data_IF_194413988296
#
_entry.id   IF_194413988296
#
_cell.length_a   1.000
_cell.length_b   1.000
_cell.length_c   1.000
_cell.angle_alpha   90.00
_cell.angle_beta   90.00
_cell.angle_gamma   90.00
#
_symmetry.space_group_name_H-M   'P 1'
#
loop_
_entity.id
_entity.type
_entity.pdbx_description
1 polymer ?
#
# COMPACT_ATOMS: atom_id res chain seq x y z
N UNK A 1 35.17 -25.19 -10.27
CA UNK A 1 33.70 -25.10 -10.86
C UNK A 1 32.79 -26.64 -10.24
N UNK A 2 31.56 -26.45 -9.98
CA UNK A 2 30.71 -25.17 -9.68
C UNK A 2 29.97 -25.57 -7.63
N UNK A 3 29.58 -24.72 -7.22
CA UNK A 3 28.45 -23.65 -6.79
C UNK A 3 28.72 -22.18 -6.07
N UNK A 4 28.71 -21.38 -7.14
CA UNK A 4 28.34 -20.09 -7.27
C UNK A 4 26.73 -20.03 -6.22
N UNK A 5 26.86 -19.54 -4.98
CA UNK A 5 25.31 -19.74 -4.56
C UNK A 5 25.30 -18.20 -4.90
N UNK A 6 23.72 -18.17 -5.60
CA UNK A 6 23.08 -16.92 -5.97
C UNK A 6 22.84 -15.86 -4.83
N UNK A 7 23.62 -14.70 -4.84
CA UNK A 7 22.88 -13.63 -4.14
C UNK A 7 22.16 -12.96 -4.53
N UNK A 8 21.46 -13.05 -4.52
CA UNK A 8 19.63 -12.56 -5.34
C UNK A 8 18.55 -12.56 -4.10
N UNK A 9 17.86 -11.87 -3.94
CA UNK A 9 16.88 -10.92 -2.79
C UNK A 9 16.82 -11.28 -2.03
N UNK A 10 17.47 -10.50 -0.82
CA UNK A 10 16.61 -10.09 0.55
C UNK A 10 16.00 -8.92 -0.21
N UNK A 11 14.53 -9.33 -0.29
CA UNK A 11 13.59 -8.39 0.23
C UNK A 11 13.31 -8.18 1.17
N UNK A 12 13.42 -7.05 1.84
CA UNK A 12 13.16 -6.68 3.40
C UNK A 12 11.74 -6.16 3.31
N UNK A 13 11.16 -6.98 3.94
CA UNK A 13 9.68 -6.39 4.69
C UNK A 13 9.98 -5.41 6.00
N UNK A 14 9.79 -4.24 6.15
CA UNK A 14 10.08 -3.00 6.64
C UNK A 14 9.09 -3.02 7.75
N UNK A 15 8.90 -3.48 8.81
CA UNK A 15 7.79 -3.29 9.79
C UNK A 15 8.15 -2.26 10.67
N UNK A 16 8.00 -0.62 10.11
CA UNK A 16 7.73 0.45 10.68
C UNK A 16 7.64 0.67 11.96
N UNK A 17 8.02 0.85 12.85
CA UNK A 17 7.61 1.56 14.47
C UNK A 17 7.10 3.03 14.46
N UNK A 18 6.26 3.22 15.03
CA UNK A 18 5.65 4.94 15.04
C UNK A 18 6.57 5.68 15.98
N UNK A 19 6.54 6.52 15.57
CA UNK A 19 7.23 7.82 16.40
C UNK A 19 6.93 8.03 17.68
N UNK A 20 7.48 8.56 18.76
CA UNK A 20 7.09 8.97 20.10
C UNK A 20 6.20 10.45 20.43
N UNK A 21 5.40 10.89 21.03
CA UNK A 21 4.70 11.87 21.45
C UNK A 21 5.21 13.49 20.93
N UNK A 22 5.42 14.24 20.11
CA UNK A 22 6.12 15.45 19.84
C UNK A 22 6.16 16.35 18.27
N UNK A 23 4.87 16.23 17.34
CA UNK A 23 5.49 17.01 16.33
C UNK A 23 3.55 17.85 15.98
N UNK A 24 3.70 19.40 16.49
CA UNK A 24 2.38 20.12 16.15
C UNK A 24 2.24 20.13 14.72
N UNK A 25 0.87 19.40 14.29
CA UNK A 25 0.56 20.65 13.19
C UNK A 25 0.31 21.70 12.97
N UNK A 26 1.09 22.66 11.76
CA UNK A 26 0.55 23.81 11.18
C UNK A 26 -0.28 23.30 10.21
N UNK A 27 -1.68 24.18 10.65
CA UNK A 27 -2.58 24.58 9.65
C UNK A 27 -2.84 25.41 8.58
N UNK A 28 -2.83 24.72 7.00
CA UNK A 28 -2.72 25.77 6.55
C UNK A 28 -4.21 26.08 5.96
N UNK A 29 -5.08 26.87 5.73
CA UNK A 29 -6.15 27.43 5.56
C UNK A 29 -6.58 27.47 3.76
N UNK A 30 -7.42 27.17 3.29
CA UNK A 30 -7.78 26.75 2.20
C UNK A 30 -8.53 27.93 1.61
N UNK A 31 -8.20 28.96 0.77
CA UNK A 31 -8.75 29.84 0.53
C UNK A 31 -9.37 29.59 -0.81
N UNK A 32 -10.77 29.36 -1.05
CA UNK A 32 -11.57 29.37 -2.31
C UNK A 32 -11.92 30.52 -3.21
N UNK A 33 -11.46 30.54 -4.64
CA UNK A 33 -11.46 31.88 -5.23
C UNK A 33 -12.88 31.63 -5.64
N UNK A 34 -13.62 32.92 -5.83
CA UNK A 34 -15.12 32.84 -6.77
C UNK A 34 -15.08 33.06 -8.25
N UNK A 35 -15.91 32.37 -8.49
CA UNK A 35 -16.22 32.26 -9.95
C UNK A 35 -17.14 33.35 -10.14
N UNK A 36 -16.35 34.24 -11.77
CA UNK A 36 -17.20 35.49 -12.02
C UNK A 36 -18.59 34.57 -13.29
N UNK A 37 -19.75 35.21 -13.08
CA UNK A 37 -20.69 35.15 -14.40
C UNK A 37 -20.21 35.63 -15.66
N UNK A 38 -20.32 34.89 -16.76
CA UNK A 38 -20.42 35.43 -18.25
C UNK A 38 -21.86 35.19 -19.00
N UNK A 39 -22.17 35.91 -19.73
CA UNK A 39 -23.45 36.06 -21.01
C UNK A 39 -22.77 36.17 -22.18
N UNK A 40 -23.99 35.46 -22.46
CA UNK A 40 -24.70 35.49 -24.35
C UNK A 40 -23.78 34.79 -25.01
N UNK A 41 -24.75 34.10 -25.64
CA UNK A 41 -25.25 34.17 -27.66
C UNK A 41 -24.42 33.39 -28.41
N UNK A 42 -24.39 32.47 -29.29
CA UNK A 42 -24.12 32.32 -30.55
C UNK A 42 -23.27 30.92 -30.38
N UNK A 43 -24.33 29.83 -31.18
CA UNK A 43 -24.12 28.18 -31.58
C UNK A 43 -23.08 28.56 -32.73
N UNK A 44 -21.95 27.67 -32.49
CA UNK A 44 -21.35 27.22 -34.19
C UNK A 44 -21.53 25.86 -34.31
N UNK A 45 -21.20 26.07 -35.95
CA UNK A 45 -21.92 24.37 -36.50
C UNK A 45 -21.07 23.13 -36.47
N UNK A 46 -21.97 21.95 -36.14
CA UNK A 46 -21.44 20.45 -35.99
C UNK A 46 -20.35 20.22 -37.26
N UNK A 47 -19.17 19.90 -36.50
CA UNK A 47 -17.97 20.17 -37.01
C UNK A 47 -17.68 18.16 -36.78
N UNK A 48 -17.91 17.25 -37.71
CA UNK A 48 -17.48 16.03 -37.96
C UNK A 48 -16.09 15.60 -37.71
N UNK A 49 -16.13 14.95 -36.66
CA UNK A 49 -14.72 14.86 -35.65
C UNK A 49 -14.41 13.54 -36.76
N UNK A 50 -13.68 13.30 -37.39
CA UNK A 50 -12.72 11.91 -37.83
C UNK A 50 -12.47 11.21 -36.88
N UNK A 51 -12.62 10.28 -36.19
CA UNK A 51 -12.49 9.45 -34.79
C UNK A 51 -10.86 8.79 -35.27
N UNK A 52 -9.99 9.13 -34.69
CA UNK A 52 -8.62 8.65 -34.44
C UNK A 52 -8.75 7.96 -33.43
N UNK A 53 -8.21 6.16 -33.41
CA UNK A 53 -8.55 5.62 -32.24
C UNK A 53 -7.30 6.39 -31.26
N UNK A 54 -7.70 6.04 -29.38
CA UNK A 54 -6.68 7.29 -28.59
C UNK A 54 -5.40 6.49 -28.35
N UNK A 55 -4.34 7.60 -28.69
CA UNK A 55 -2.82 6.85 -28.79
C UNK A 55 -3.16 5.56 -27.75
N UNK A 56 -2.49 4.77 -27.63
CA UNK A 56 -2.50 3.77 -26.89
C UNK A 56 -1.66 4.39 -25.19
N UNK A 57 -2.63 4.39 -24.13
CA UNK A 57 -2.23 5.03 -23.01
C UNK A 57 -0.59 4.56 -22.87
N UNK A 58 0.36 5.41 -22.24
CA UNK A 58 1.49 4.85 -21.81
C UNK A 58 1.50 3.94 -21.11
N UNK A 59 2.22 2.86 -21.15
CA UNK A 59 2.43 1.59 -20.47
C UNK A 59 3.43 2.10 -19.62
N UNK A 60 2.61 2.76 -18.07
CA UNK A 60 3.70 3.15 -17.36
C UNK A 60 4.44 2.00 -16.96
N UNK A 61 5.40 1.62 -17.29
CA UNK A 61 6.73 0.90 -16.51
C UNK A 61 6.83 0.63 -15.22
N UNK A 62 6.09 -0.04 -14.08
CA UNK A 62 5.90 -0.24 -13.34
C UNK A 62 7.42 -0.56 -12.63
N UNK A 63 8.44 -0.12 -12.54
CA UNK A 63 10.03 -0.41 -11.93
C UNK A 63 11.04 0.25 -12.16
N UNK A 64 10.97 1.98 -12.53
CA UNK A 64 11.67 2.85 -12.50
C UNK A 64 12.22 3.76 -11.67
N UNK A 65 11.13 4.04 -10.29
CA UNK A 65 10.98 4.75 -9.21
C UNK A 65 12.10 4.05 -7.72
N UNK A 66 12.98 3.04 -7.50
CA UNK A 66 13.43 2.66 -6.75
C UNK A 66 14.75 2.86 -6.92
N UNK A 67 15.42 4.16 -7.68
CA UNK A 67 17.30 3.85 -8.06
C UNK A 67 17.46 3.15 -6.49
N UNK A 68 18.64 2.60 -7.10
CA UNK A 68 19.38 1.68 -5.85
C UNK A 68 20.67 2.95 -5.10
N UNK A 69 19.61 3.66 -4.31
CA UNK A 69 20.30 4.38 -3.54
C UNK A 69 20.38 3.82 -1.87
N UNK A 70 21.00 5.11 -1.30
CA UNK A 70 20.97 4.17 0.00
C UNK A 70 19.97 4.55 0.84
N UNK A 71 18.87 5.26 0.40
CA UNK A 71 17.28 5.21 1.10
C UNK A 71 16.72 4.81 -0.05
N UNK A 72 16.22 3.93 -0.06
CA UNK A 72 15.22 3.21 -0.97
C UNK A 72 13.58 3.96 -0.73
N UNK A 73 13.51 4.05 1.00
CA UNK A 73 12.06 4.20 1.32
C UNK A 73 11.94 5.75 1.27
N UNK A 74 12.60 6.63 0.96
CA UNK A 74 12.21 8.17 0.33
C UNK A 74 11.29 8.41 -0.83
N UNK A 75 11.94 6.84 -1.91
CA UNK A 75 11.10 6.79 -2.76
C UNK A 75 10.17 5.78 -3.16
N UNK A 76 10.08 5.05 -2.33
CA UNK A 76 9.47 4.10 -1.98
C UNK A 76 7.49 4.14 -2.15
N UNK A 77 6.31 3.76 -3.04
CA UNK A 77 5.31 3.70 -3.03
C UNK A 77 4.77 2.39 -1.69
N UNK A 78 4.64 3.25 -0.21
CA UNK A 78 4.33 2.38 0.61
C UNK A 78 2.60 2.40 0.44
N UNK A 79 2.03 1.03 0.79
CA UNK A 79 0.94 0.41 1.30
C UNK A 79 0.53 -0.06 2.54
N UNK A 80 -0.39 0.75 3.11
CA UNK A 80 -0.57 0.57 4.20
C UNK A 80 -1.95 -0.18 4.74
N UNK A 81 -1.73 -1.54 5.68
CA UNK A 81 -2.93 -2.40 5.34
C UNK A 81 -3.29 -2.60 6.81
N UNK A 82 -4.62 -2.94 6.87
CA UNK A 82 -5.07 -3.16 8.37
C UNK A 82 -6.08 -4.28 8.29
N UNK A 83 -5.01 -5.52 9.16
CA UNK A 83 -5.11 -6.59 8.64
C UNK A 83 -6.77 -7.28 8.75
N UNK A 84 -7.39 -6.94 10.24
CA UNK A 84 -8.69 -7.45 10.17
C UNK A 84 -9.56 -6.34 9.31
N UNK A 85 -9.42 -6.28 8.26
CA UNK A 85 -10.34 -5.54 7.43
C UNK A 85 -10.08 -5.66 5.88
N UNK A 86 -8.79 -6.23 5.63
CA UNK A 86 -8.46 -6.10 4.23
C UNK A 86 -8.82 -7.19 3.72
N UNK A 87 -8.76 -8.43 3.94
CA UNK A 87 -9.46 -10.07 3.05
C UNK A 87 -9.24 -11.38 4.29
N UNK A 88 -10.93 -11.49 4.43
CA UNK A 88 -10.58 -12.87 5.09
C UNK A 88 -10.42 -14.31 4.29
N UNK A 89 -9.59 -15.07 4.33
CA UNK A 89 -9.73 -16.70 3.97
C UNK A 89 -10.22 -17.46 4.57
N UNK A 90 -11.07 -17.49 5.64
CA UNK A 90 -11.38 -18.23 6.64
C UNK A 90 -13.02 -18.33 6.65
N UNK A 91 -13.50 -17.15 6.31
CA UNK A 91 -15.12 -16.78 6.73
C UNK A 91 -15.35 -16.38 8.05
N UNK A 92 -14.45 -16.25 8.65
CA UNK A 92 -14.84 -15.75 9.89
C UNK A 92 -15.28 -14.21 10.13
N UNK A 93 -15.19 -13.60 9.37
CA UNK A 93 -15.54 -12.58 9.29
C UNK A 93 -14.61 -11.10 9.67
N UNK A 94 -13.02 -12.10 9.46
CA UNK A 94 -12.09 -10.89 10.07
C UNK A 94 -11.02 -11.15 9.44
N UNK A 95 -10.30 -10.05 8.69
CA UNK A 95 -9.29 -10.74 7.57
C UNK A 95 -7.50 -11.16 8.49
N UNK A 96 -7.64 -11.89 7.43
CA UNK A 96 -6.13 -13.11 7.95
C UNK A 96 -4.89 -12.98 7.05
N UNK A 97 -3.91 -13.43 7.79
CA UNK A 97 -2.92 -13.42 6.74
C UNK A 97 -2.69 -14.01 5.45
N UNK A 98 -3.31 -15.27 5.37
CA UNK A 98 -3.60 -16.25 4.34
C UNK A 98 -4.78 -14.99 3.19
N UNK A 99 -5.25 -14.52 4.13
CA UNK A 99 -6.09 -13.37 2.81
C UNK A 99 -5.26 -12.11 2.34
N UNK A 100 -3.98 -12.15 3.11
CA UNK A 100 -3.26 -10.71 2.94
C UNK A 100 -2.19 -11.68 1.42
N UNK A 101 -2.21 -12.60 1.91
CA UNK A 101 -1.21 -14.11 1.17
C UNK A 101 -1.72 -14.00 -0.62
N UNK A 102 -3.20 -14.08 -0.49
CA UNK A 102 -3.87 -14.15 -1.61
C UNK A 102 -4.00 -12.92 -2.30
N UNK A 103 -3.74 -11.62 -1.73
CA UNK A 103 -3.96 -10.69 -2.20
C UNK A 103 -2.52 -9.93 -2.91
N UNK A 104 -1.35 -10.87 -2.47
CA UNK A 104 0.01 -10.48 -2.79
C UNK A 104 0.26 -10.29 -4.43
N UNK A 105 -0.40 -10.81 -5.70
CA UNK A 105 -0.80 -11.04 -7.22
C UNK A 105 -1.15 -9.22 -7.48
N UNK A 106 -2.13 -8.72 -6.55
CA UNK A 106 -2.63 -7.49 -6.67
C UNK A 106 -1.79 -6.74 -5.96
N UNK A 107 -1.07 -6.47 -5.06
CA UNK A 107 -0.61 -5.76 -4.26
C UNK A 107 0.79 -5.13 -5.50
N UNK A 108 1.33 -6.78 -6.11
CA UNK A 108 2.84 -6.80 -6.82
C UNK A 108 1.95 -5.89 -8.57
N UNK A 109 0.97 -6.15 -8.62
CA UNK A 109 0.06 -5.46 -10.12
C UNK A 109 0.04 -3.91 -9.71
N UNK A 110 -0.38 -3.63 -8.54
CA UNK A 110 -0.31 -1.92 -8.40
C UNK A 110 0.73 -1.65 -8.28
N UNK A 111 2.11 -2.16 -8.14
CA UNK A 111 3.56 -1.90 -7.86
C UNK A 111 4.34 -0.90 -6.71
N UNK A 112 3.45 -1.24 -5.59
CA UNK A 112 4.37 -0.84 -4.15
C UNK A 112 5.56 -1.82 -4.46
N UNK A 113 5.94 -0.69 -3.20
CA UNK A 113 7.39 -1.60 -3.22
C UNK A 113 7.46 -1.79 -1.54
N UNK A 114 7.09 -1.24 -0.77
CA UNK A 114 6.50 -1.91 0.59
C UNK A 114 5.06 -2.04 0.74
N UNK A 115 5.00 -2.64 1.70
CA UNK A 115 3.60 -3.37 2.60
C UNK A 115 3.72 -2.78 4.11
N UNK A 116 3.00 -1.97 5.00
CA UNK A 116 3.49 -1.35 6.28
C UNK A 116 1.65 -2.17 6.74
N UNK A 117 2.01 -2.78 7.83
CA UNK A 117 1.02 -3.19 8.36
C UNK A 117 0.17 -2.56 9.74
N UNK A 118 -1.13 -2.47 9.80
CA UNK A 118 -1.29 -2.31 11.50
C UNK A 118 -1.19 -3.77 12.57
N UNK A 119 -1.45 -3.02 13.31
CA UNK A 119 -0.98 -4.13 14.01
C UNK A 119 -1.42 -5.09 14.49
N UNK A 120 -1.10 -6.56 14.76
CA UNK A 120 -1.76 -8.12 13.89
C UNK A 120 -1.26 -8.86 15.71
N UNK A 121 -0.39 -7.86 16.62
CA UNK A 121 -0.29 -8.81 17.63
C UNK A 121 -1.18 -9.29 18.68
N UNK A 122 -1.20 -10.49 19.59
CA UNK A 122 -2.19 -10.74 20.46
C UNK A 122 -2.45 -9.56 21.09
N UNK A 123 -3.83 -9.22 21.61
CA UNK A 123 -4.24 -7.51 21.97
C UNK A 123 -5.74 -8.25 22.40
N UNK A 124 -6.11 -7.07 23.43
CA UNK A 124 -7.31 -7.74 23.97
C UNK A 124 -8.15 -6.36 23.24
N UNK A 125 -7.97 -5.87 22.24
CA UNK A 125 -8.57 -5.01 21.04
C UNK A 125 -9.02 -3.64 21.75
N UNK A 126 -8.31 -3.49 23.20
CA UNK A 126 -9.07 -1.95 23.87
C UNK A 126 -8.50 -0.44 22.93
N UNK A 127 -7.96 -0.49 22.15
CA UNK A 127 -7.86 0.43 21.09
C UNK A 127 -7.12 -0.13 19.65
N UNK A 128 -7.93 -1.08 19.50
CA UNK A 128 -7.63 -1.62 18.04
C UNK A 128 -6.42 -2.83 17.68
N UNK A 129 -5.77 -2.92 18.83
CA UNK A 129 -4.76 -3.66 18.19
C UNK A 129 -3.08 -3.45 18.86
N UNK A 130 -3.40 -2.14 19.45
CA UNK A 130 -1.69 -1.24 19.82
C UNK A 130 -1.78 -1.32 21.44
N UNK A 131 -2.51 -2.41 21.69
CA UNK A 131 -2.33 -2.46 23.37
C UNK A 131 -1.86 -4.08 23.42
N UNK A 132 -0.98 -4.23 22.83
CA UNK A 132 -0.31 -5.15 22.64
C UNK A 132 -0.09 -6.13 23.86
N UNK A 133 -0.49 -7.40 23.89
CA UNK A 133 -0.17 -7.97 25.02
C UNK A 133 1.42 -9.03 24.91
N UNK A 134 1.69 -9.28 23.30
CA UNK A 134 2.92 -10.12 23.22
C UNK A 134 3.65 -9.41 21.77
N UNK A 135 4.38 -8.99 22.20
CA UNK A 135 5.21 -8.25 20.58
C UNK A 135 6.12 -9.33 19.74
N UNK A 136 6.05 -10.49 20.52
CA UNK A 136 6.91 -11.66 19.48
C UNK A 136 6.06 -12.58 18.82
N UNK A 137 4.42 -12.56 18.80
CA UNK A 137 3.92 -13.03 18.89
C UNK A 137 2.67 -12.65 17.06
N UNK A 138 1.91 -13.25 17.05
CA UNK A 138 0.74 -12.86 16.06
C UNK A 138 -0.37 -13.24 16.97
N UNK A 139 -1.20 -12.29 16.98
CA UNK A 139 -3.21 -12.35 17.18
C UNK A 139 -3.52 -14.26 16.54
N UNK A 140 -3.56 -15.12 17.23
CA UNK A 140 -4.45 -16.38 16.64
C UNK A 140 -6.06 -16.03 15.59
N UNK A 141 -6.53 -15.00 15.87
CA UNK A 141 -7.10 -14.53 15.35
C UNK A 141 -6.87 -14.18 13.79
N UNK A 142 -5.71 -13.72 13.77
CA UNK A 142 -5.24 -12.81 12.30
C UNK A 142 -4.37 -14.01 11.74
N UNK A 143 -3.40 -15.08 12.57
CA UNK A 143 -2.72 -16.21 11.68
C UNK A 143 -1.90 -16.67 12.98
N UNK A 144 -0.50 -17.01 12.44
CA UNK A 144 0.34 -17.88 12.97
C UNK A 144 1.56 -17.08 12.21
N UNK A 145 2.92 -17.18 13.20
CA UNK A 145 4.22 -16.71 13.26
C UNK A 145 4.35 -17.63 11.58
N UNK A 146 4.03 -18.79 11.72
CA UNK A 146 4.37 -19.50 9.98
C UNK A 146 3.57 -18.60 8.54
N UNK A 147 2.75 -18.47 9.13
CA UNK A 147 1.84 -18.19 7.64
C UNK A 147 2.51 -16.54 7.84
N UNK A 148 2.70 -15.83 8.60
CA UNK A 148 4.03 -14.31 8.41
C UNK A 148 4.90 -14.42 7.80
N UNK A 149 5.64 -15.72 7.78
CA UNK A 149 7.14 -15.97 8.02
C UNK A 149 7.23 -16.22 5.96
N UNK A 150 5.47 -17.15 5.79
CA UNK A 150 5.33 -17.47 3.92
C UNK A 150 4.51 -15.83 3.83
N UNK A 151 3.99 -14.94 4.24
CA UNK A 151 3.81 -13.80 3.78
C UNK A 151 4.81 -12.91 3.48
N UNK A 152 5.97 -12.50 4.56
CA UNK A 152 7.11 -12.17 3.87
C UNK A 152 8.15 -12.78 2.60
N UNK A 153 7.75 -13.76 2.62
CA UNK A 153 8.69 -14.53 1.72
C UNK A 153 7.91 -14.61 0.43
N UNK A 154 6.68 -13.76 0.25
CA UNK A 154 5.65 -13.81 -0.83
C UNK A 154 5.79 -12.55 -1.45
N UNK A 155 6.21 -11.56 -0.79
CA UNK A 155 6.11 -10.39 -0.87
C UNK A 155 7.40 -9.55 -1.41
#
# INVERSE_FOLDING_TARGET
>A
RPHRADRRDRRRCVVVRPPGPGSRLRRHALSTPRLPRARNDTEPPVRTTSTTPPAAAPTTTHGAFVRNGADWWRQAAVYQIYPRSFADANGDGIGDLEGIISRIPYLRGLGVDAVWLSPFYPSALADGGYDVADYRNVDPRIGTLGEFDEMVDAL
#
